data_IF_921821117430
#
_entry.id   IF_921821117430
#
_cell.length_a   1.000
_cell.length_b   1.000
_cell.length_c   1.000
_cell.angle_alpha   90.00
_cell.angle_beta   90.00
_cell.angle_gamma   90.00
#
_symmetry.space_group_name_H-M   'P 1'
#
loop_
_entity.id
_entity.type
_entity.pdbx_description
1 polymer ?
#
# COMPACT_ATOMS: atom_id res chain seq x y z
N UNK A 1 -28.60 59.32 35.06
CA UNK A 1 -27.42 58.23 35.53
C UNK A 1 -27.10 57.01 34.79
N UNK A 2 -26.32 57.08 33.30
CA UNK A 2 -25.92 56.84 32.72
C UNK A 2 -25.90 54.82 32.63
N UNK A 3 -26.88 54.29 31.81
CA UNK A 3 -26.26 52.74 31.95
C UNK A 3 -25.31 52.55 30.87
N UNK A 4 -24.09 52.32 31.00
CA UNK A 4 -23.15 51.31 29.98
C UNK A 4 -22.95 49.81 30.09
N UNK A 5 -23.84 49.34 29.51
CA UNK A 5 -23.39 47.93 29.25
C UNK A 5 -23.47 47.40 27.41
N UNK A 6 -21.94 47.51 27.20
CA UNK A 6 -21.31 46.46 26.74
C UNK A 6 -22.11 45.35 26.28
N UNK A 7 -21.84 46.01 24.77
CA UNK A 7 -20.56 44.86 24.16
C UNK A 7 -20.60 43.46 23.64
N UNK A 8 -21.15 43.13 22.53
CA UNK A 8 -20.42 41.66 21.69
C UNK A 8 -21.01 40.35 22.03
N UNK A 9 -22.30 40.20 21.16
CA UNK A 9 -22.89 39.01 20.86
C UNK A 9 -23.74 39.58 19.70
N UNK A 10 -23.00 39.55 18.55
CA UNK A 10 -23.54 38.37 17.60
C UNK A 10 -22.26 37.81 16.39
N UNK A 11 -21.00 37.71 17.12
CA UNK A 11 -19.74 37.00 16.43
C UNK A 11 -19.63 35.45 16.25
N UNK A 12 -20.17 34.92 17.36
CA UNK A 12 -20.40 33.28 17.73
C UNK A 12 -20.92 32.47 16.52
N UNK A 13 -21.88 33.11 15.65
CA UNK A 13 -23.05 32.05 14.85
C UNK A 13 -22.29 32.15 13.52
N UNK A 14 -21.10 32.89 13.32
CA UNK A 14 -20.52 32.35 11.60
C UNK A 14 -19.35 31.85 11.39
N UNK A 15 -18.98 31.36 12.77
CA UNK A 15 -18.13 30.17 12.75
C UNK A 15 -18.52 28.39 12.36
N UNK A 16 -19.71 28.22 12.26
CA UNK A 16 -20.17 27.08 11.61
C UNK A 16 -20.62 26.68 10.23
N UNK A 17 -20.24 27.98 9.64
CA UNK A 17 -20.56 27.89 7.44
C UNK A 17 -19.07 27.72 7.61
N UNK A 18 -18.16 27.20 8.07
CA UNK A 18 -17.10 26.52 7.74
C UNK A 18 -17.12 25.09 7.00
N UNK A 19 -18.19 24.91 6.12
CA UNK A 19 -18.48 23.34 5.57
C UNK A 19 -16.81 23.36 5.46
N UNK A 20 -16.41 21.98 6.04
CA UNK A 20 -14.94 21.19 5.56
C UNK A 20 -15.22 21.42 3.98
N UNK A 21 -14.42 21.92 3.66
CA UNK A 21 -14.18 21.41 1.64
C UNK A 21 -13.43 20.00 2.30
N UNK A 22 -14.29 18.67 2.57
CA UNK A 22 -14.08 17.39 2.25
C UNK A 22 -13.52 17.41 0.22
N UNK A 23 -12.17 18.02 0.71
CA UNK A 23 -11.93 17.93 -1.14
C UNK A 23 -12.12 16.68 -1.30
N UNK A 24 -12.79 15.72 -2.20
CA UNK A 24 -12.79 14.49 -2.19
C UNK A 24 -11.54 13.99 -2.80
N UNK A 25 -11.00 13.36 -3.11
CA UNK A 25 -9.20 13.34 -3.87
C UNK A 25 -10.09 12.84 -4.85
N UNK A 26 -9.69 13.70 -5.88
CA UNK A 26 -10.37 13.63 -7.81
C UNK A 26 -9.30 11.92 -7.88
N UNK A 27 -10.40 11.29 -7.86
CA UNK A 27 -9.64 9.90 -8.49
C UNK A 27 -9.53 10.36 -10.02
N UNK A 28 -7.90 10.56 -10.29
CA UNK A 28 -7.38 10.36 -11.43
C UNK A 28 -8.19 8.87 -12.20
N UNK A 29 -9.20 9.01 -12.36
CA UNK A 29 -9.38 7.74 -13.73
C UNK A 29 -8.58 8.14 -14.89
N UNK A 30 -7.34 8.60 -15.17
CA UNK A 30 -6.91 8.06 -15.69
C UNK A 30 -6.32 6.93 -15.84
N UNK A 31 -6.72 6.14 -16.96
CA UNK A 31 -6.23 4.65 -17.43
C UNK A 31 -4.87 4.06 -17.11
N UNK A 32 -4.34 3.73 -15.84
CA UNK A 32 -3.55 3.72 -14.89
C UNK A 32 -2.11 3.23 -15.89
N UNK A 33 -1.74 3.85 -17.05
CA UNK A 33 -0.30 3.16 -17.82
C UNK A 33 0.37 1.87 -17.36
N UNK A 34 0.17 2.10 -15.67
CA UNK A 34 1.12 0.79 -15.37
C UNK A 34 0.07 -0.60 -14.54
N UNK A 35 -0.03 -1.38 -15.08
CA UNK A 35 -0.79 -2.19 -13.89
C UNK A 35 0.32 -2.73 -13.07
N UNK A 36 -0.61 -3.20 -12.20
CA UNK A 36 -0.17 -4.19 -11.15
C UNK A 36 -0.51 -5.61 -11.49
N UNK A 37 0.42 -6.44 -11.43
CA UNK A 37 0.14 -8.35 -12.21
C UNK A 37 0.67 -8.46 -11.21
N UNK A 38 -0.22 -9.55 -10.82
CA UNK A 38 0.37 -10.95 -9.94
C UNK A 38 0.24 -12.08 -10.72
N UNK A 39 0.98 -12.99 -11.05
CA UNK A 39 1.06 -13.91 -11.76
C UNK A 39 0.74 -13.94 -13.37
N UNK A 40 0.95 -12.70 -13.67
CA UNK A 40 0.94 -12.45 -14.96
C UNK A 40 -0.65 -11.65 -15.24
N UNK A 41 -1.36 -11.59 -14.14
CA UNK A 41 -2.97 -11.23 -13.99
C UNK A 41 -2.93 -9.71 -13.41
N UNK A 42 -3.80 -9.03 -14.41
CA UNK A 42 -4.18 -7.68 -13.62
C UNK A 42 -5.11 -7.39 -12.41
N UNK A 43 -4.55 -6.72 -11.54
CA UNK A 43 -5.07 -6.46 -10.32
C UNK A 43 -5.40 -5.50 -10.17
N UNK A 44 -6.54 -5.20 -9.12
CA UNK A 44 -6.73 -3.59 -8.97
C UNK A 44 -5.56 -3.38 -7.49
N UNK A 45 -5.78 -2.24 -6.93
CA UNK A 45 -5.10 -2.35 -5.50
C UNK A 45 -6.07 -2.75 -4.24
N UNK A 46 -7.15 -2.67 -4.65
CA UNK A 46 -8.46 -3.08 -3.99
C UNK A 46 -8.44 -4.89 -4.09
N UNK A 47 -8.03 -5.38 -5.16
CA UNK A 47 -7.67 -6.91 -5.60
C UNK A 47 -6.50 -7.11 -4.51
N UNK A 48 -5.51 -6.67 -4.65
CA UNK A 48 -4.13 -7.20 -4.40
C UNK A 48 -4.47 -6.92 -2.88
N UNK A 49 -5.30 -6.37 -1.96
CA UNK A 49 -5.45 -6.25 -0.74
C UNK A 49 -6.17 -7.93 0.04
N UNK A 50 -6.12 -8.59 -1.28
CA UNK A 50 -6.86 -10.06 -0.69
C UNK A 50 -5.30 -11.33 -0.98
N UNK A 51 -4.55 -10.70 -1.61
CA UNK A 51 -3.15 -11.14 -2.02
C UNK A 51 -2.15 -11.92 -1.13
N UNK A 52 -1.68 -12.83 -0.75
CA UNK A 52 -0.75 -13.49 0.11
C UNK A 52 0.04 -14.03 -0.01
N UNK A 53 0.11 -14.21 -1.65
CA UNK A 53 1.52 -15.09 -2.28
C UNK A 53 1.27 -14.72 -3.79
N UNK A 54 2.57 -14.95 -4.34
CA UNK A 54 2.26 -14.64 -5.74
C UNK A 54 3.61 -13.84 -6.31
N UNK A 55 3.80 -14.47 -7.33
CA UNK A 55 5.12 -12.98 -8.07
C UNK A 55 4.19 -11.99 -8.88
N UNK A 56 4.71 -10.70 -7.95
CA UNK A 56 4.20 -9.26 -8.39
C UNK A 56 5.27 -9.02 -9.98
N UNK A 57 4.73 -8.22 -10.78
CA UNK A 57 5.46 -7.42 -11.17
C UNK A 57 4.31 -6.30 -11.96
N UNK A 58 5.04 -5.19 -12.82
CA UNK A 58 4.89 -4.37 -13.14
C UNK A 58 4.66 -3.77 -14.59
N UNK A 59 3.86 -3.95 -15.04
CA UNK A 59 3.25 -4.17 -16.90
C UNK A 59 3.00 -2.63 -17.43
N UNK A 60 3.60 -1.79 -18.06
CA UNK A 60 3.45 -0.78 -18.83
C UNK A 60 2.96 -0.78 -19.72
N UNK A 61 1.34 -0.24 -20.09
CA UNK A 61 1.22 -0.01 -21.61
C UNK A 61 0.73 0.94 -22.77
N UNK A 62 1.62 0.73 -23.55
CA UNK A 62 2.03 1.68 -24.52
C UNK A 62 0.94 1.62 -25.13
N UNK A 63 -0.04 3.03 -25.10
CA UNK A 63 -1.05 3.17 -25.99
C UNK A 63 -1.20 3.48 -27.53
N UNK A 64 -0.20 3.47 -28.06
CA UNK A 64 0.66 3.63 -29.79
C UNK A 64 0.62 2.04 -29.91
N UNK A 65 1.52 1.39 -29.30
CA UNK A 65 2.06 0.15 -29.97
C UNK A 65 0.95 -1.11 -29.42
N UNK A 66 -0.23 -0.85 -28.48
CA UNK A 66 -0.91 -1.50 -27.67
C UNK A 66 0.29 -2.91 -27.03
N UNK A 67 1.47 -2.99 -27.40
CA UNK A 67 2.36 -3.53 -26.32
C UNK A 67 2.60 -3.60 -24.84
N UNK A 68 2.16 -4.23 -24.23
CA UNK A 68 2.81 -4.32 -22.54
C UNK A 68 4.38 -4.99 -22.71
N UNK A 69 5.14 -3.60 -21.77
CA UNK A 69 6.47 -4.12 -21.21
C UNK A 69 6.30 -3.82 -19.65
N UNK A 70 7.52 -4.79 -19.41
CA UNK A 70 7.70 -5.09 -17.99
C UNK A 70 8.10 -3.70 -17.44
N UNK A 71 8.27 -3.31 -16.01
CA UNK A 71 8.98 -1.96 -15.65
C UNK A 71 9.59 -2.12 -14.73
N UNK A 72 10.62 -1.60 -14.61
CA UNK A 72 11.89 -2.11 -13.14
C UNK A 72 10.83 -1.08 -12.06
N UNK A 73 11.39 -1.66 -10.64
CA UNK A 73 10.44 -0.90 -9.58
C UNK A 73 11.26 -1.21 -8.04
N UNK A 74 11.15 -0.34 -7.42
CA UNK A 74 11.32 -0.82 -5.95
C UNK A 74 9.87 -1.31 -5.67
N UNK A 75 10.30 -1.95 -4.43
CA UNK A 75 8.97 -2.38 -3.37
C UNK A 75 9.54 -2.59 -1.70
N UNK A 76 8.97 -1.57 -1.05
CA UNK A 76 9.47 -2.15 0.48
C UNK A 76 8.17 -1.64 1.32
N UNK A 77 7.96 -1.90 2.64
CA UNK A 77 6.91 -1.82 3.72
C UNK A 77 7.53 -0.58 4.30
N UNK A 78 6.16 0.36 5.02
CA UNK A 78 6.08 1.36 5.72
C UNK A 78 5.69 1.32 7.01
N UNK A 79 6.18 1.37 8.17
CA UNK A 79 5.36 1.50 9.67
C UNK A 79 5.86 3.16 10.26
N UNK A 80 4.34 3.75 10.53
CA UNK A 80 4.57 4.26 10.92
C UNK A 80 5.56 5.49 10.84
N UNK A 81 6.32 5.90 9.45
CA UNK A 81 7.04 7.04 8.92
C UNK A 81 7.65 5.78 8.75
N UNK A 82 8.31 4.48 9.20
CA UNK A 82 10.14 4.18 8.59
C UNK A 82 9.36 2.68 7.83
N UNK A 83 10.94 2.41 7.30
CA UNK A 83 11.11 1.63 6.38
C UNK A 83 11.12 0.18 7.24
N UNK A 84 9.84 -1.02 6.81
CA UNK A 84 9.84 -2.03 7.57
C UNK A 84 11.07 -2.73 7.23
N UNK A 85 12.35 -3.28 7.84
CA UNK A 85 13.51 -4.47 6.86
C UNK A 85 14.24 -3.68 6.18
N UNK A 86 15.04 -2.42 6.41
CA UNK A 86 15.70 -1.53 5.60
C UNK A 86 16.86 -2.45 4.78
N UNK A 87 17.03 -4.04 5.02
CA UNK A 87 18.36 -4.90 4.45
C UNK A 87 17.58 -4.72 3.63
N UNK A 88 16.37 -5.04 2.78
CA UNK A 88 15.68 -5.79 1.97
C UNK A 88 16.34 -5.82 0.35
N UNK A 89 16.67 -6.54 -0.49
CA UNK A 89 16.84 -5.81 -1.65
C UNK A 89 16.28 -5.37 -2.43
N UNK A 90 14.69 -5.51 -2.25
CA UNK A 90 13.73 -5.26 -3.11
C UNK A 90 13.74 -3.39 -2.88
N UNK A 91 14.23 -3.15 -1.58
CA UNK A 91 14.12 -1.78 -1.22
C UNK A 91 15.17 -0.75 -1.38
N UNK A 92 16.14 -1.46 -1.87
CA UNK A 92 17.80 -0.72 -2.14
C UNK A 92 17.94 -1.21 -3.67
N UNK A 93 17.12 -2.29 -4.52
CA UNK A 93 17.63 -2.09 -5.75
C UNK A 93 16.42 -2.10 -6.55
N UNK A 94 15.97 -1.56 -7.77
CA UNK A 94 15.13 -1.77 -8.64
C UNK A 94 15.26 -3.53 -9.05
N UNK A 95 13.67 -3.81 -8.89
CA UNK A 95 13.73 -5.10 -9.38
C UNK A 95 12.86 -5.46 -10.54
N UNK A 96 12.41 -6.45 -11.13
CA UNK A 96 11.67 -6.55 -12.60
C UNK A 96 10.61 -7.28 -12.11
N UNK A 97 10.40 -8.12 -10.54
CA UNK A 97 9.50 -8.76 -9.96
C UNK A 97 9.88 -9.19 -8.74
N UNK A 98 8.98 -9.76 -7.70
CA UNK A 98 9.00 -9.46 -6.60
C UNK A 98 7.96 -10.89 -5.85
N UNK A 99 8.68 -11.88 -4.94
CA UNK A 99 7.21 -12.79 -4.07
C UNK A 99 6.47 -11.57 -3.47
N UNK A 100 5.21 -11.66 -3.52
CA UNK A 100 4.53 -10.92 -2.11
C UNK A 100 4.57 -11.49 -1.44
N UNK A 101 5.05 -12.88 -0.95
CA UNK A 101 5.20 -13.48 0.60
C UNK A 101 6.27 -12.46 1.32
N UNK A 102 6.91 -12.57 0.26
CA UNK A 102 8.82 -12.05 1.00
C UNK A 102 8.67 -10.68 1.83
N UNK A 103 7.30 -9.50 0.95
CA UNK A 103 7.54 -8.76 1.79
C UNK A 103 6.18 -9.19 2.90
N UNK A 104 5.52 -10.25 2.61
CA UNK A 104 4.11 -10.18 3.39
C UNK A 104 4.88 -10.51 4.78
N UNK A 105 5.63 -11.28 4.78
CA UNK A 105 6.46 -11.89 6.01
C UNK A 105 7.03 -10.90 6.81
N UNK A 106 6.84 -9.81 6.98
CA UNK A 106 7.21 -8.71 8.20
C UNK A 106 6.32 -7.63 8.08
N UNK A 107 5.13 -7.98 7.86
CA UNK A 107 4.19 -7.06 7.54
C UNK A 107 2.79 -7.39 8.89
N UNK A 108 2.57 -6.22 9.17
CA UNK A 108 1.46 -5.97 10.07
C UNK A 108 0.55 -4.86 9.68
N UNK A 109 -1.00 -5.62 10.39
CA UNK A 109 -2.16 -5.06 9.96
C UNK A 109 -2.16 -3.33 10.03
N UNK A 110 -1.95 -3.20 8.98
CA UNK A 110 -1.78 -0.82 8.91
C UNK A 110 -0.80 -0.56 8.35
N UNK A 111 0.57 -1.32 7.75
CA UNK A 111 1.61 -1.43 6.85
C UNK A 111 1.46 -0.66 5.75
N UNK A 112 2.35 0.04 5.65
CA UNK A 112 1.60 0.64 3.70
C UNK A 112 3.42 0.02 3.08
N UNK A 113 2.52 -0.87 2.28
CA UNK A 113 3.23 -1.29 0.77
C UNK A 113 3.27 -0.15 -0.32
N UNK A 114 5.06 0.12 -0.29
CA UNK A 114 5.12 1.23 -1.42
C UNK A 114 5.63 0.23 -2.57
N UNK A 115 5.31 0.81 -3.75
CA UNK A 115 5.73 0.39 -4.98
C UNK A 115 5.95 1.69 -5.50
N UNK A 116 7.74 2.08 -5.92
CA UNK A 116 8.30 2.96 -6.54
C UNK A 116 8.57 2.19 -7.76
N UNK A 117 8.04 3.00 -9.35
CA UNK A 117 8.19 2.44 -10.45
C UNK A 117 9.64 3.40 -10.86
N UNK A 118 10.42 2.58 -11.63
CA UNK A 118 12.11 3.75 -12.05
C UNK A 118 11.82 4.16 -13.16
N UNK A 119 11.01 5.46 -13.66
CA UNK A 119 11.57 6.15 -14.86
C UNK A 119 12.33 6.83 -14.80
N UNK A 120 12.97 6.85 -16.16
CA UNK A 120 14.19 8.13 -16.55
C UNK A 120 13.97 9.28 -16.55
N UNK A 121 12.53 9.64 -16.40
CA UNK A 121 11.99 10.89 -16.58
C UNK A 121 10.94 11.24 -15.39
N UNK A 122 11.50 11.76 -14.89
CA UNK A 122 10.87 12.10 -13.09
C UNK A 122 9.63 12.27 -12.94
N UNK A 123 8.46 11.63 -13.54
CA UNK A 123 7.30 11.43 -12.67
C UNK A 123 7.20 9.80 -12.17
N UNK A 124 7.78 9.63 -10.68
CA UNK A 124 7.92 8.20 -10.09
C UNK A 124 5.91 8.58 -9.90
N UNK A 125 5.48 7.47 -10.39
CA UNK A 125 3.96 6.68 -10.00
C UNK A 125 4.56 5.73 -8.73
N UNK A 126 4.00 6.46 -8.04
CA UNK A 126 4.04 5.75 -6.46
C UNK A 126 2.63 4.97 -6.27
N UNK A 127 2.69 3.60 -6.10
CA UNK A 127 1.82 3.31 -5.51
C UNK A 127 1.60 2.58 -4.13
N UNK A 128 0.50 3.00 -3.40
CA UNK A 128 0.75 2.65 -1.53
C UNK A 128 -0.51 1.88 -1.71
N UNK A 129 -0.62 0.51 -0.62
CA UNK A 129 -1.13 -0.57 -0.84
C UNK A 129 -0.88 -0.69 0.90
N UNK A 130 -2.66 -0.19 1.38
CA UNK A 130 -2.92 -0.64 2.78
C UNK A 130 -2.62 -2.05 3.03
N UNK A 131 -1.92 -2.67 4.05
CA UNK A 131 -1.78 -4.38 4.40
C UNK A 131 -3.17 -4.38 4.83
N UNK A 132 -3.89 -5.19 4.67
CA UNK A 132 -5.29 -6.06 5.48
C UNK A 132 -4.73 -6.88 6.42
N UNK A 133 -5.19 -6.98 7.74
CA UNK A 133 -5.24 -8.11 8.49
C UNK A 133 -5.18 -9.58 7.86
N UNK A 134 -6.69 -9.62 6.96
CA UNK A 134 -6.48 -10.87 6.14
C UNK A 134 -5.23 -11.17 4.97
N UNK A 135 -4.43 -10.50 4.99
CA UNK A 135 -3.34 -10.99 3.96
C UNK A 135 -2.07 -11.26 4.67
N UNK A 136 -2.43 -10.78 6.34
CA UNK A 136 -1.15 -11.54 7.31
C UNK A 136 -2.16 -13.21 7.27
N UNK A 137 -1.23 -14.07 6.98
CA UNK A 137 -1.11 -15.63 6.84
C UNK A 137 -0.80 -15.76 8.34
N UNK A 138 -1.67 -16.17 9.35
CA UNK A 138 -1.62 -15.88 10.99
C UNK A 138 -0.51 -17.52 10.85
N UNK A 139 0.77 -17.04 11.41
CA UNK A 139 1.70 -18.10 11.53
C UNK A 139 1.43 -19.07 12.58
N UNK A 140 0.54 -19.80 12.26
CA UNK A 140 -0.16 -20.74 13.38
C UNK A 140 0.99 -22.34 13.12
N UNK A 141 1.94 -22.45 14.36
CA UNK A 141 2.53 -23.15 14.18
C UNK A 141 1.88 -24.70 14.66
N UNK A 142 0.45 -25.11 14.20
CA UNK A 142 -0.09 -26.01 14.68
C UNK A 142 0.48 -27.71 14.55
N UNK A 143 1.76 -27.71 13.74
CA UNK A 143 2.19 -28.63 13.32
C UNK A 143 3.35 -28.51 14.52
N UNK A 144 3.09 -28.52 15.92
CA UNK A 144 4.13 -29.40 16.84
C UNK A 144 3.74 -30.89 16.58
N UNK A 145 4.16 -31.80 15.56
CA UNK A 145 3.92 -32.99 15.30
C UNK A 145 4.15 -33.87 16.69
N UNK A 146 3.51 -34.63 17.17
CA UNK A 146 3.81 -34.83 18.97
C UNK A 146 4.89 -36.17 17.96
N UNK A 147 6.00 -35.98 18.91
CA UNK A 147 7.11 -37.22 18.90
C UNK A 147 6.22 -38.71 19.45
N UNK A 148 6.26 -38.50 18.96
CA UNK A 148 6.15 -40.42 19.23
C UNK A 148 7.45 -40.99 19.99
N UNK A 149 7.19 -41.31 21.29
CA UNK A 149 7.63 -42.20 22.58
C UNK A 149 7.92 -43.32 21.78
N UNK A 150 9.18 -43.59 21.03
CA UNK A 150 9.32 -44.89 20.71
C UNK A 150 9.55 -45.97 21.90
N UNK A 151 8.54 -46.04 22.70
CA UNK A 151 8.95 -47.41 23.25
C UNK A 151 9.87 -48.47 23.19
N UNK A 152 10.88 -48.84 23.63
CA UNK A 152 12.37 -49.23 23.57
C UNK A 152 11.79 -51.18 23.09
N UNK A 153 12.18 -52.16 22.61
CA UNK A 153 12.47 -53.40 22.81
C UNK A 153 13.80 -53.55 22.33
#
# INVERSE_FOLDING_TARGET
MNFKAIKIIPAILLLFALQASVALPKSADTPDENSLLINGRVVTTEQFAYVTSGILTIAKSNPVSHQNTTVPFLIYLKRDGRIVNPESHAHNFAVWSSDVRDMLEYAEAGDQLIIDLVKPHNTATRKVITIKKTQIVPRFQWFYVLKQKKDNC
#
